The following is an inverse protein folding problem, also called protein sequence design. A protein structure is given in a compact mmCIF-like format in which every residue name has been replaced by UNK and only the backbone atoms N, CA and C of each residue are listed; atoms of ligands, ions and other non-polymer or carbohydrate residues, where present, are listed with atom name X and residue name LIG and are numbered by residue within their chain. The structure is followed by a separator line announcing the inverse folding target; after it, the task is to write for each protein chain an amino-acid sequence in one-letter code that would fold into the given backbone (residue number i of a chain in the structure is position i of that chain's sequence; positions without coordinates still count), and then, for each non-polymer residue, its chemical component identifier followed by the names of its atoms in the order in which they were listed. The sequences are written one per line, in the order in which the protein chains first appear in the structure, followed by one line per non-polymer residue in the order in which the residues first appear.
data_IF_762139821132
#
_entry.id   IF_762139821132
#
_cell.length_a   1.000
_cell.length_b   1.000
_cell.length_c   1.000
_cell.angle_alpha   90.00
_cell.angle_beta   90.00
_cell.angle_gamma   90.00
#
_symmetry.space_group_name_H-M   'P 1'
#
loop_
_entity.id
_entity.type
_entity.pdbx_description
1 polymer ?
#
# COMPACT_ATOMS: atom_id res chain seq x y z
N UNK A 1 -16.33 -14.50 -22.87
CA UNK A 1 -16.09 -13.45 -22.76
C UNK A 1 -14.95 -12.98 -21.84
N UNK A 2 -13.77 -13.04 -22.45
CA UNK A 2 -12.43 -12.48 -21.46
C UNK A 2 -12.52 -11.34 -20.40
N UNK A 3 -12.28 -11.11 -19.38
CA UNK A 3 -11.74 -10.30 -18.33
C UNK A 3 -10.38 -9.27 -19.38
N UNK A 4 -10.83 -8.71 -19.47
CA UNK A 4 -9.67 -7.31 -19.31
C UNK A 4 -9.18 -6.89 -18.48
N UNK A 5 -8.22 -7.76 -17.35
CA UNK A 5 -6.88 -7.42 -17.07
C UNK A 5 -6.27 -6.35 -17.58
N UNK A 6 -6.74 -4.96 -17.04
CA UNK A 6 -5.83 -4.03 -17.79
C UNK A 6 -4.44 -4.01 -16.86
N UNK A 7 -3.52 -5.06 -17.48
CA UNK A 7 -2.15 -4.94 -17.20
C UNK A 7 -1.20 -3.81 -17.01
N UNK A 8 -1.87 -2.96 -15.63
CA UNK A 8 -1.18 -1.87 -15.41
C UNK A 8 0.51 -2.47 -15.31
N UNK A 9 1.04 -1.47 -16.53
CA UNK A 9 2.39 -2.33 -16.27
C UNK A 9 2.93 -1.58 -15.19
N UNK A 10 3.54 -2.83 -14.65
CA UNK A 10 4.89 -3.38 -13.41
C UNK A 10 5.35 -2.16 -13.73
N UNK A 11 5.09 -0.70 -13.15
CA UNK A 11 5.74 0.17 -12.93
C UNK A 11 5.40 1.22 -11.55
N UNK A 12 6.70 1.71 -10.84
CA UNK A 12 6.52 2.35 -9.27
C UNK A 12 5.95 3.51 -9.76
N UNK A 13 5.01 3.86 -8.94
CA UNK A 13 4.19 5.09 -8.90
C UNK A 13 4.48 5.69 -7.92
N UNK A 14 4.41 7.23 -7.40
CA UNK A 14 5.05 7.53 -6.43
C UNK A 14 4.03 8.94 -5.80
N UNK A 15 4.24 8.44 -4.21
CA UNK A 15 3.09 9.98 -3.67
C UNK A 15 3.94 11.35 -4.59
N UNK A 16 4.88 11.58 -3.84
CA UNK A 16 5.72 12.55 -5.07
C UNK A 16 6.75 12.50 -5.47
N UNK A 17 6.92 13.15 -6.50
CA UNK A 17 8.22 12.99 -7.28
C UNK A 17 9.20 14.44 -7.42
N UNK A 18 8.76 15.37 -7.00
CA UNK A 18 9.16 16.57 -6.13
C UNK A 18 9.88 16.35 -5.35
N UNK A 19 11.55 17.01 -5.54
CA UNK A 19 12.76 16.96 -4.54
C UNK A 19 12.14 18.36 -3.59
N UNK A 20 12.54 17.56 -1.95
CA UNK A 20 12.31 18.70 -0.54
C UNK A 20 10.49 18.28 -0.20
N UNK A 21 10.04 17.66 -0.79
CA UNK A 21 8.54 17.10 -0.42
C UNK A 21 8.19 16.13 0.44
N UNK A 22 7.87 16.47 1.94
CA UNK A 22 7.90 14.90 3.09
C UNK A 22 7.93 13.69 2.43
N UNK A 23 7.15 13.48 1.48
CA UNK A 23 6.67 12.46 0.62
C UNK A 23 7.59 11.73 -0.81
N UNK A 24 8.75 12.84 -1.35
CA UNK A 24 9.51 12.89 -2.37
C UNK A 24 10.13 10.73 -1.90
N UNK A 25 9.49 10.70 -3.39
CA UNK A 25 10.12 9.24 -3.75
C UNK A 25 9.32 7.93 -2.97
N UNK A 26 8.24 8.29 -1.57
CA UNK A 26 7.64 6.96 -1.15
C UNK A 26 6.46 6.73 -2.03
N UNK A 27 6.58 5.39 -2.25
CA UNK A 27 5.07 4.89 -3.44
C UNK A 27 3.84 5.32 -2.82
N UNK A 28 3.41 5.34 -4.24
CA UNK A 28 1.94 5.58 -4.03
C UNK A 28 0.98 4.68 -3.30
N UNK A 29 0.35 5.04 -2.65
CA UNK A 29 -1.13 3.39 -2.90
C UNK A 29 -1.74 3.18 -3.76
N UNK A 30 -1.64 3.62 -4.90
CA UNK A 30 -2.19 2.96 -6.24
C UNK A 30 -0.97 2.17 -6.72
N UNK A 31 0.03 1.81 -6.13
CA UNK A 31 1.61 1.32 -6.95
C UNK A 31 1.03 0.08 -6.76
N UNK A 32 1.43 -1.05 -7.80
CA UNK A 32 1.24 -2.01 -7.91
C UNK A 32 1.79 -3.21 -6.57
N UNK A 33 0.96 -3.93 -5.57
CA UNK A 33 1.23 -4.68 -4.84
C UNK A 33 2.45 -4.85 -5.10
N UNK A 34 2.91 -5.81 -5.80
CA UNK A 34 4.26 -6.39 -6.15
C UNK A 34 5.39 -5.65 -6.06
N UNK A 35 5.24 -4.28 -5.71
CA UNK A 35 6.19 -3.38 -6.15
C UNK A 35 6.00 -2.90 -4.26
N UNK A 36 4.81 -2.55 -3.86
CA UNK A 36 4.70 -1.85 -2.91
C UNK A 36 4.98 -3.08 -1.03
N UNK A 37 5.19 -4.78 -1.56
CA UNK A 37 5.63 -5.97 -1.12
C UNK A 37 6.86 -6.42 -1.83
N UNK A 38 7.56 -5.24 -2.80
CA UNK A 38 8.43 -6.45 -3.21
C UNK A 38 9.90 -6.22 -2.36
N UNK A 39 9.70 -5.97 -1.45
CA UNK A 39 11.35 -5.74 -0.17
C UNK A 39 11.16 -6.96 0.52
N UNK A 40 12.46 -7.08 0.87
CA UNK A 40 12.18 -8.04 2.29
C UNK A 40 11.59 -8.08 3.03
N UNK A 41 10.94 -9.19 3.20
CA UNK A 41 9.53 -9.26 4.39
C UNK A 41 8.14 -8.74 4.29
N UNK A 42 8.04 -8.56 2.77
CA UNK A 42 7.17 -8.19 2.15
C UNK A 42 7.17 -7.04 2.57
N UNK A 43 7.95 -5.87 2.46
CA UNK A 43 7.75 -4.87 2.85
C UNK A 43 7.54 -3.45 2.09
N UNK A 44 7.58 -2.32 2.04
CA UNK A 44 7.53 -1.60 0.77
C UNK A 44 9.00 -1.21 0.60
N UNK A 45 9.00 -1.18 -0.59
CA UNK A 45 10.79 -0.76 -1.55
C UNK A 45 11.25 0.57 -1.17
N UNK A 46 12.23 0.72 -1.07
CA UNK A 46 12.86 2.20 -1.12
C UNK A 46 12.88 2.36 0.54
N UNK A 47 13.47 4.15 0.74
CA UNK A 47 13.68 4.87 1.59
C UNK A 47 12.50 4.26 2.70
N UNK A 48 11.11 4.38 2.20
CA UNK A 48 10.34 4.21 3.39
C UNK A 48 9.91 2.73 4.13
N UNK A 49 10.58 2.14 3.71
CA UNK A 49 10.22 0.50 4.16
C UNK A 49 10.23 0.50 5.71
N UNK A 50 10.67 1.65 6.36
CA UNK A 50 10.71 1.84 7.91
C UNK A 50 9.65 1.81 8.12
N UNK A 51 8.64 2.95 7.62
CA UNK A 51 7.28 2.66 7.85
C UNK A 51 6.40 1.14 8.09
N UNK A 52 6.41 0.34 7.38
CA UNK A 52 6.45 -0.93 7.40
C UNK A 52 4.60 -0.98 7.06
N UNK A 53 4.38 0.09 5.80
CA UNK A 53 2.85 0.34 5.92
C UNK A 53 2.16 -1.17 5.32
N UNK A 54 2.79 -2.09 4.31
CA UNK A 54 1.77 -3.17 3.88
C UNK A 54 1.80 -4.01 5.16
N UNK A 55 2.79 -4.13 6.05
CA UNK A 55 2.40 -5.09 7.51
C UNK A 55 1.09 -3.96 8.78
N UNK A 56 1.05 -2.76 8.67
CA UNK A 56 0.63 -2.25 9.37
C UNK A 56 -1.35 -2.54 8.41
N UNK A 57 -1.04 -2.58 7.23
CA UNK A 57 -2.62 -3.10 6.66
C UNK A 57 -2.72 -4.59 6.80
N UNK A 58 -1.78 -5.43 6.45
CA UNK A 58 -2.16 -6.62 7.00
C UNK A 58 -2.50 -7.16 7.82
N UNK A 59 -2.00 -6.51 9.32
CA UNK A 59 -2.66 -6.49 10.52
C UNK A 59 -3.87 -6.07 10.90
N UNK A 60 -4.00 -4.86 10.45
CA UNK A 60 -5.39 -4.27 10.44
C UNK A 60 -6.66 -5.12 9.90
N UNK A 61 -6.49 -5.52 8.38
CA UNK A 61 -7.38 -6.21 8.03
C UNK A 61 -7.81 -7.56 8.45
N UNK A 62 -6.20 -8.54 9.16
CA UNK A 62 -6.55 -9.40 10.11
C UNK A 62 -7.44 -9.05 12.02
N UNK A 63 -6.86 -8.11 11.72
CA UNK A 63 -7.48 -7.78 13.89
C UNK A 63 -9.17 -7.24 12.82
N UNK A 64 -9.88 -6.49 12.13
CA UNK A 64 -10.84 -6.34 11.41
C UNK A 64 -11.54 -7.96 11.43
N UNK A 65 -10.76 -9.05 10.19
CA UNK A 65 -11.65 -10.16 10.29
C UNK A 65 -11.68 -10.53 11.37
N UNK A 66 -11.07 -10.52 12.57
CA UNK A 66 -11.21 -11.13 13.91
C UNK A 66 -12.48 -10.29 14.86
N UNK A 67 -12.43 -9.10 15.13
CA UNK A 67 -12.93 -8.34 15.83
C UNK A 67 -14.12 -7.17 15.20
N UNK A 68 -14.10 -7.24 13.86
CA UNK A 68 -15.11 -6.11 13.58
C UNK A 68 -16.63 -6.75 13.95
N UNK A 69 -17.56 -6.23 14.86
CA UNK A 69 -18.68 -6.45 15.44
C UNK A 69 -19.88 -6.41 13.95
N UNK A 70 -20.70 -7.39 13.82
CA UNK A 70 -21.65 -6.96 13.12
C UNK A 70 -22.40 -5.77 13.02
N UNK A 71 -22.87 -5.41 11.85
CA UNK A 71 -23.65 -4.25 11.31
C UNK A 71 -22.77 -2.85 11.51
N UNK A 72 -21.34 -2.69 11.62
CA UNK A 72 -20.26 -1.90 11.60
C UNK A 72 -19.41 -1.82 10.67
N UNK A 73 -19.48 -0.64 9.75
CA UNK A 73 -18.52 -0.06 8.59
C UNK A 73 -17.42 0.38 8.81
N UNK A 74 -16.16 -0.24 8.30
CA UNK A 74 -14.35 0.44 8.60
C UNK A 74 -13.73 0.81 7.13
N UNK A 75 -13.28 2.27 7.16
CA UNK A 75 -13.00 3.03 5.89
C UNK A 75 -11.01 2.65 6.66
N UNK A 76 -10.25 2.56 5.45
CA UNK A 76 -9.24 2.97 5.69
C UNK A 76 -8.17 4.40 5.63
N UNK A 77 -7.54 5.15 6.22
CA UNK A 77 -7.25 6.31 6.27
C UNK A 77 -6.17 6.54 6.29
N UNK A 78 -4.84 6.97 5.54
CA UNK A 78 -3.69 7.15 5.13
C UNK A 78 -2.98 8.95 5.42
N UNK A 79 -1.86 8.53 6.43
CA UNK A 79 -1.34 9.94 6.46
C UNK A 79 -0.40 10.15 6.01
N UNK A 80 0.04 11.12 5.43
CA UNK A 80 1.38 11.74 4.60
C UNK A 80 2.48 12.18 5.69
#
# INVERSE_FOLDING_TARGET
MGEFREESELQPSFTSRQYGQPAYAQLSLSCPEEIQKGAEGNAEMGAFNNLKRPQQEANLKASLDEYLRFGMEVSQVYKN
#
